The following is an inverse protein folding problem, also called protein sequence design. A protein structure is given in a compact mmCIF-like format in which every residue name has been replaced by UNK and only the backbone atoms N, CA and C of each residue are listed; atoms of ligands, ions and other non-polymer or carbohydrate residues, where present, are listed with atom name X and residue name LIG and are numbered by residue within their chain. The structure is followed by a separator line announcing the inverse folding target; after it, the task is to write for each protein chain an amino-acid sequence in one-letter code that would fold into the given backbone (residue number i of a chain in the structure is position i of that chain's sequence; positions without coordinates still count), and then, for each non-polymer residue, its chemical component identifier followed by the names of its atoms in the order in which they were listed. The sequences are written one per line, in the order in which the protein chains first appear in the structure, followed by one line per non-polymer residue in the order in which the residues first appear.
data_IF_229971192187
#
_entry.id   IF_229971192187
#
_cell.length_a   1.000
_cell.length_b   1.000
_cell.length_c   1.000
_cell.angle_alpha   90.00
_cell.angle_beta   90.00
_cell.angle_gamma   90.00
#
_symmetry.space_group_name_H-M   'P 1'
#
loop_
_entity.id
_entity.type
_entity.pdbx_description
1 polymer ?
#
# COMPACT_ATOMS: atom_id res chain seq x y z
N UNK A 1 11.83 26.60 0.99
CA UNK A 1 10.04 26.00 0.72
C UNK A 1 10.91 24.58 -0.11
N UNK A 2 10.10 23.69 0.62
CA UNK A 2 9.75 22.20 0.59
C UNK A 2 9.19 21.65 -0.57
N UNK A 3 9.21 21.04 -1.39
CA UNK A 3 8.04 20.99 -2.49
C UNK A 3 8.02 19.47 -2.04
N UNK A 4 6.47 19.34 -1.57
CA UNK A 4 5.85 18.04 -1.79
C UNK A 4 5.59 17.38 -2.93
N UNK A 5 6.38 15.83 -3.19
CA UNK A 5 6.02 15.50 -3.91
C UNK A 5 5.13 14.04 -3.76
N UNK A 6 3.77 14.36 -4.77
CA UNK A 6 2.89 13.02 -5.17
C UNK A 6 2.80 12.18 -6.16
N UNK A 7 3.02 11.00 -5.39
CA UNK A 7 3.02 9.82 -6.43
C UNK A 7 1.96 8.91 -6.44
N UNK A 8 1.37 8.89 -7.38
CA UNK A 8 -0.17 8.19 -7.93
C UNK A 8 -0.22 7.38 -8.35
N UNK A 9 -0.15 6.20 -8.12
CA UNK A 9 0.00 4.90 -8.40
C UNK A 9 -1.68 4.06 -8.54
N UNK A 10 -1.45 3.58 -9.76
CA UNK A 10 -2.85 2.81 -10.31
C UNK A 10 -2.37 1.16 -10.63
N UNK A 11 -3.18 1.14 -10.11
CA UNK A 11 -3.34 -0.66 -10.07
C UNK A 11 -4.33 -1.83 -10.84
N UNK A 12 -4.74 -1.56 -12.26
CA UNK A 12 -5.84 -1.95 -12.98
C UNK A 12 -6.29 -3.09 -12.79
N UNK A 13 -5.26 -3.96 -12.49
CA UNK A 13 -5.34 -5.86 -12.99
C UNK A 13 -5.58 -6.13 -10.88
N UNK A 14 -5.60 -5.80 -10.53
CA UNK A 14 -6.47 -6.24 -8.69
C UNK A 14 -7.31 -7.09 -9.25
N UNK A 15 -6.98 -8.45 -8.24
CA UNK A 15 -8.23 -9.17 -7.89
C UNK A 15 -9.27 -8.90 -6.99
N UNK A 16 -10.76 -8.59 -6.98
CA UNK A 16 -11.67 -8.30 -6.19
C UNK A 16 -11.54 -8.68 -4.76
N UNK A 17 -11.24 -10.06 -4.67
CA UNK A 17 -10.34 -10.26 -3.31
C UNK A 17 -9.42 -9.82 -2.45
N UNK A 18 -8.29 -8.71 -3.36
CA UNK A 18 -6.90 -8.23 -2.95
C UNK A 18 -7.23 -7.11 -1.87
N UNK A 19 -6.64 -7.10 -0.83
CA UNK A 19 -6.31 -6.43 -0.18
C UNK A 19 -5.30 -4.64 -0.80
N UNK A 20 -5.00 -4.87 -1.87
CA UNK A 20 -4.62 -3.86 -2.65
C UNK A 20 -5.62 -3.07 -3.68
N UNK A 21 -5.80 -1.85 -3.03
CA UNK A 21 -7.28 -0.53 -3.55
C UNK A 21 -6.22 -0.52 -5.15
N UNK A 22 -6.98 -0.34 -6.46
CA UNK A 22 -6.58 0.41 -7.39
C UNK A 22 -6.06 1.63 -7.72
N UNK A 23 -6.23 2.37 -6.32
CA UNK A 23 -5.60 3.56 -6.39
C UNK A 23 -4.81 3.77 -5.43
N UNK A 24 -3.36 4.31 -5.20
CA UNK A 24 -2.58 4.52 -4.45
C UNK A 24 -1.60 5.66 -3.96
N UNK A 25 -2.16 6.68 -3.18
CA UNK A 25 -1.72 7.85 -3.58
C UNK A 25 -0.20 8.02 -2.36
N UNK A 26 0.75 8.53 -2.80
CA UNK A 26 2.51 8.49 -1.76
C UNK A 26 2.18 10.09 -1.65
N UNK A 27 2.26 10.56 -0.66
CA UNK A 27 3.00 12.16 -0.62
C UNK A 27 4.44 11.96 -0.06
N UNK A 28 5.34 12.49 -0.30
CA UNK A 28 6.17 12.26 0.64
C UNK A 28 7.22 13.89 0.96
N UNK A 29 7.21 14.23 1.43
CA UNK A 29 8.32 15.59 1.55
C UNK A 29 9.54 15.35 0.41
N UNK A 30 10.39 16.67 -0.17
CA UNK A 30 10.92 16.44 -0.75
C UNK A 30 12.34 15.64 -0.57
N UNK A 31 13.12 15.60 0.69
CA UNK A 31 14.06 14.68 1.08
C UNK A 31 13.62 13.09 1.25
N UNK A 32 12.21 12.77 0.99
CA UNK A 32 11.11 11.35 1.84
C UNK A 32 11.87 11.20 2.78
N UNK A 33 11.94 11.79 3.75
CA UNK A 33 12.31 11.82 5.24
C UNK A 33 10.25 11.55 6.24
N UNK A 34 9.82 12.44 5.25
CA UNK A 34 8.62 11.72 5.84
C UNK A 34 7.64 11.42 4.38
N UNK A 35 7.21 10.03 4.35
CA UNK A 35 6.04 10.06 3.50
C UNK A 35 5.12 9.46 4.14
N UNK A 36 3.83 9.75 3.54
CA UNK A 36 2.49 9.36 4.13
C UNK A 36 1.73 8.43 2.80
N UNK A 37 1.02 7.68 2.56
CA UNK A 37 0.17 6.67 2.12
C UNK A 37 -1.45 6.79 2.35
N UNK A 38 -2.37 6.61 1.42
CA UNK A 38 -3.52 6.99 1.14
C UNK A 38 -4.10 6.65 0.17
N UNK A 39 -5.15 5.45 0.41
CA UNK A 39 -6.08 4.70 -0.25
C UNK A 39 -6.98 4.52 0.02
N UNK A 40 -8.01 4.27 -0.75
CA UNK A 40 -9.57 4.02 0.11
C UNK A 40 -9.61 2.83 1.23
N UNK A 41 -8.53 2.03 1.18
CA UNK A 41 -8.57 0.96 2.16
C UNK A 41 -8.53 1.97 3.49
N UNK A 42 -7.30 2.35 3.41
CA UNK A 42 -6.36 3.73 4.47
C UNK A 42 -7.90 4.65 5.03
N UNK A 43 -8.68 5.04 4.02
CA UNK A 43 -9.72 5.58 4.24
C UNK A 43 -10.53 5.45 5.20
N UNK A 44 -11.25 3.62 4.82
CA UNK A 44 -12.50 2.98 5.48
C UNK A 44 -11.97 2.60 6.60
N UNK A 45 -10.63 2.56 6.75
CA UNK A 45 -10.16 1.94 8.33
C UNK A 45 -9.41 2.86 9.41
N UNK A 46 -8.81 3.80 8.81
CA UNK A 46 -8.56 4.84 10.02
C UNK A 46 -8.70 6.30 9.85
N UNK A 47 -9.43 6.96 8.38
CA UNK A 47 -10.06 7.91 7.91
C UNK A 47 -8.84 8.95 7.88
N UNK A 48 -7.74 8.40 7.81
CA UNK A 48 -6.82 9.33 7.40
C UNK A 48 -5.25 9.38 6.86
N UNK A 49 -4.86 9.56 5.80
CA UNK A 49 -3.18 8.87 5.56
C UNK A 49 -2.10 8.70 6.71
N UNK A 50 -1.91 7.51 6.88
CA UNK A 50 -0.90 6.70 7.25
C UNK A 50 0.85 7.06 7.02
N UNK A 51 1.74 6.86 8.14
CA UNK A 51 3.12 6.86 7.70
C UNK A 51 3.59 6.02 7.08
N UNK A 52 4.15 6.35 6.13
CA UNK A 52 5.23 5.00 4.96
C UNK A 52 6.61 5.61 5.25
N UNK A 53 7.13 4.58 5.48
CA UNK A 53 8.56 4.20 5.19
C UNK A 53 9.41 4.12 3.79
N UNK A 54 9.70 5.37 3.42
CA UNK A 54 10.88 4.63 2.32
C UNK A 54 11.76 3.89 2.91
N UNK A 55 12.06 2.65 2.03
CA UNK A 55 13.25 1.96 2.25
C UNK A 55 14.49 1.87 1.39
N UNK A 56 13.94 2.57 0.38
CA UNK A 56 14.97 2.56 -0.57
C UNK A 56 14.46 3.86 -2.01
N UNK A 57 15.29 4.59 -1.89
CA UNK A 57 14.92 5.59 -3.03
C UNK A 57 16.07 6.14 -3.62
N UNK A 58 16.71 5.86 -4.66
CA UNK A 58 17.46 5.83 -5.65
C UNK A 58 17.15 6.23 -7.17
N UNK A 59 18.00 6.68 -7.88
CA UNK A 59 17.93 7.08 -9.23
C UNK A 59 16.84 6.24 -10.35
N UNK A 60 16.75 4.80 -9.82
CA UNK A 60 16.29 3.51 -10.35
C UNK A 60 15.12 3.59 -9.98
N UNK A 61 14.66 3.31 -8.78
CA UNK A 61 13.65 2.77 -7.62
C UNK A 61 13.50 3.51 -6.41
N UNK A 62 12.19 3.94 -6.50
CA UNK A 62 11.55 4.11 -4.80
C UNK A 62 10.56 2.63 -4.09
N UNK A 63 10.97 2.84 -2.70
CA UNK A 63 10.43 1.37 -2.57
C UNK A 63 9.84 2.15 -0.64
N UNK A 64 8.77 1.96 -1.08
CA UNK A 64 7.79 2.14 0.25
C UNK A 64 7.38 1.32 1.27
N UNK A 65 6.91 1.33 2.28
CA UNK A 65 6.48 0.27 3.17
C UNK A 65 5.71 0.42 4.57
N UNK A 66 4.43 0.24 4.01
CA UNK A 66 3.73 0.83 5.66
C UNK A 66 3.03 -0.60 6.38
N UNK A 67 2.41 0.40 7.58
CA UNK A 67 1.50 -1.17 7.97
C UNK A 67 -0.04 -0.80 8.64
N UNK A 68 -0.97 -1.27 7.61
CA UNK A 68 -1.89 -0.90 8.45
C UNK A 68 -2.45 -1.80 9.43
N UNK A 69 -2.72 -1.35 10.59
CA UNK A 69 -3.73 -2.22 11.73
C UNK A 69 -4.83 -2.62 11.35
N UNK A 70 -5.40 -3.14 12.59
CA UNK A 70 -6.56 -3.05 13.17
C UNK A 70 -7.77 -3.15 11.83
N UNK A 71 -7.26 -4.01 10.84
CA UNK A 71 -8.50 -3.92 9.74
C UNK A 71 -9.83 -4.62 10.12
N UNK A 72 -10.81 -4.19 10.66
CA UNK A 72 -11.84 -4.80 10.88
C UNK A 72 -12.77 -5.35 9.32
N UNK A 73 -12.73 -7.08 9.32
CA UNK A 73 -13.70 -7.36 8.49
C UNK A 73 -15.07 -7.48 9.22
N UNK A 74 -15.87 -7.69 7.89
CA UNK A 74 -17.24 -8.58 8.95
C UNK A 74 -17.29 -9.16 10.00
N UNK A 75 -16.26 -10.62 9.72
CA UNK A 75 -16.63 -12.08 10.47
C UNK A 75 -15.60 -11.97 11.08
N UNK A 76 -14.72 -10.78 10.59
CA UNK A 76 -13.39 -11.30 11.37
C UNK A 76 -12.00 -10.49 11.12
N UNK A 77 -10.82 -10.40 11.94
CA UNK A 77 -10.01 -9.18 12.57
C UNK A 77 -8.59 -9.38 11.97
N UNK A 78 -8.02 -8.67 11.15
CA UNK A 78 -6.55 -8.45 10.98
C UNK A 78 -5.51 -7.23 11.79
N UNK A 79 -5.06 -8.22 12.89
CA UNK A 79 -4.02 -7.53 13.44
C UNK A 79 -3.10 -6.21 12.81
N UNK A 80 -2.54 -6.71 11.50
CA UNK A 80 -1.73 -5.96 10.95
C UNK A 80 -1.64 -6.28 9.52
N UNK A 81 -1.47 -5.34 8.62
CA UNK A 81 -1.04 -5.95 7.33
C UNK A 81 -0.10 -5.30 6.85
N UNK A 82 0.74 -5.92 6.46
CA UNK A 82 2.16 -5.04 5.95
C UNK A 82 2.05 -5.19 3.87
N UNK A 83 2.33 -3.47 3.93
CA UNK A 83 2.38 -3.64 2.29
C UNK A 83 3.86 -3.12 1.82
N UNK A 84 4.24 -3.40 0.68
CA UNK A 84 5.72 -2.66 0.14
C UNK A 84 5.05 -2.28 -1.43
N UNK A 85 5.24 -0.89 -1.69
CA UNK A 85 5.29 -0.06 -3.05
C UNK A 85 6.62 -0.70 -3.36
N UNK A 86 7.01 -0.66 -4.59
CA UNK A 86 7.77 -0.45 -5.30
C UNK A 86 7.61 0.21 -6.87
N UNK A 87 8.05 1.71 -6.89
CA UNK A 87 8.01 2.34 -8.18
C UNK A 87 9.24 2.08 -8.96
N UNK A 88 9.44 1.95 -9.91
CA UNK A 88 10.27 1.68 -11.08
C UNK A 88 10.42 3.29 -12.04
N UNK A 89 11.18 4.15 -11.52
CA UNK A 89 11.33 5.68 -11.64
C UNK A 89 11.58 5.57 -13.82
N UNK A 90 12.53 4.55 -13.90
CA UNK A 90 12.92 4.73 -15.15
C UNK A 90 11.71 4.28 -16.47
N UNK A 91 11.05 3.56 -15.91
CA UNK A 91 9.63 2.79 -16.89
C UNK A 91 8.44 3.35 -16.62
N UNK A 92 8.09 4.22 -15.54
CA UNK A 92 7.07 4.48 -14.51
C UNK A 92 6.21 3.28 -13.94
N UNK A 93 6.78 2.10 -13.68
CA UNK A 93 6.29 0.58 -13.46
C UNK A 93 6.02 0.65 -12.23
N UNK A 94 5.18 -0.37 -11.47
CA UNK A 94 4.89 0.06 -10.36
C UNK A 94 4.67 -1.30 -9.52
N UNK A 95 5.12 -2.04 -8.29
CA UNK A 95 4.77 -3.23 -8.05
C UNK A 95 4.05 -3.21 -6.74
N UNK A 96 2.77 -3.13 -6.11
CA UNK A 96 2.36 -3.55 -5.12
C UNK A 96 2.36 -4.97 -3.92
N UNK A 97 3.15 -5.38 -3.05
CA UNK A 97 2.61 -6.52 -2.38
C UNK A 97 1.89 -6.14 -1.33
N UNK A 98 1.42 -6.98 -0.64
CA UNK A 98 0.30 -7.04 0.30
C UNK A 98 0.59 -8.43 1.18
N UNK A 99 0.91 -8.44 2.67
CA UNK A 99 0.82 -9.66 3.16
C UNK A 99 -0.24 -9.61 4.31
N UNK A 100 -1.42 -10.44 4.36
CA UNK A 100 -1.91 -10.56 5.72
C UNK A 100 -1.73 -11.64 6.57
N UNK A 101 -1.72 -11.17 7.66
CA UNK A 101 -1.48 -12.51 8.59
C UNK A 101 -2.63 -13.84 8.20
N UNK A 102 -2.42 -14.50 8.58
CA UNK A 102 -3.31 -15.76 8.51
C UNK A 102 -4.94 -15.59 9.71
N UNK A 103 -5.59 -15.76 8.99
CA UNK A 103 -6.94 -15.20 9.71
C UNK A 103 -7.22 -16.75 10.80
N UNK A 104 -7.16 -16.73 12.20
CA UNK A 104 -8.08 -18.03 12.70
C UNK A 104 -9.10 -17.90 12.51
N UNK A 105 -10.36 -17.89 11.46
CA UNK A 105 -11.45 -17.58 11.74
C UNK A 105 -12.18 -18.99 12.47
N UNK A 106 -12.98 -18.75 13.45
CA UNK A 106 -13.49 -19.75 14.53
C UNK A 106 -14.28 -20.77 13.71
N UNK A 107 -15.20 -20.19 12.05
CA UNK A 107 -15.89 -20.61 11.28
C UNK A 107 -15.81 -21.40 10.09
N UNK A 108 -14.31 -22.03 10.07
CA UNK A 108 -13.34 -22.80 9.51
C UNK A 108 -13.39 -22.09 7.69
N UNK A 109 -13.71 -20.97 7.37
CA UNK A 109 -13.89 -20.15 6.33
C UNK A 109 -12.38 -19.76 6.12
N UNK A 110 -11.50 -20.35 5.26
CA UNK A 110 -9.94 -20.39 4.92
C UNK A 110 -10.29 -18.68 4.08
N UNK A 111 -10.64 -17.44 4.75
CA UNK A 111 -10.46 -16.36 3.76
C UNK A 111 -9.69 -15.75 4.94
N UNK A 112 -8.33 -14.76 4.46
CA UNK A 112 -7.01 -15.30 3.44
C UNK A 112 -6.04 -15.22 4.11
N UNK A 113 -5.35 -15.66 4.63
CA UNK A 113 -3.93 -15.25 4.98
C UNK A 113 -2.99 -15.51 3.76
N UNK A 114 -2.21 -14.18 3.11
CA UNK A 114 -1.32 -14.85 2.20
C UNK A 114 -0.67 -13.44 1.45
N UNK A 115 0.03 -13.90 0.59
CA UNK A 115 0.45 -12.63 -0.21
C UNK A 115 -0.03 -12.55 -1.18
N UNK A 116 -0.50 -10.98 -1.47
CA UNK A 116 -1.47 -10.52 -2.77
C UNK A 116 -0.07 -9.49 -3.27
N UNK A 117 0.30 -9.42 -4.29
CA UNK A 117 0.58 -8.43 -5.72
C UNK A 117 -0.38 -8.01 -6.71
N UNK A 118 -0.19 -6.86 -6.69
CA UNK A 118 -0.32 -6.55 -7.77
C UNK A 118 0.80 -5.31 -8.72
N UNK A 119 0.80 -5.70 -10.52
CA UNK A 119 1.66 -4.67 -11.02
C UNK A 119 0.77 -3.34 -11.23
N UNK A 120 1.33 -2.76 -11.90
CA UNK A 120 0.63 -1.05 -12.03
C UNK A 120 1.54 -0.06 -13.07
N UNK A 121 1.00 0.99 -12.50
CA UNK A 121 2.10 2.32 -13.23
C UNK A 121 2.43 3.53 -12.05
N UNK A 122 2.93 3.99 -11.58
CA UNK A 122 2.71 5.17 -10.97
C UNK A 122 3.29 6.94 -11.92
N UNK A 123 2.53 7.76 -11.54
CA UNK A 123 2.73 8.86 -12.11
C UNK A 123 3.21 10.16 -10.92
N UNK A 124 4.40 10.67 -10.96
CA UNK A 124 4.70 12.33 -10.20
C UNK A 124 4.27 13.04 -10.94
N UNK A 125 3.55 13.93 -9.47
CA UNK A 125 2.62 14.88 -9.73
C UNK A 125 2.60 16.08 -8.71
#
# INVERSE_FOLDING_TARGET
MASAQTLNCSFPNQKLDGWIRGQVILKSDTNFESATIFDSLINQVHSEPIPARISANNDKRLTAKWQLKQVQLRDSFAPKMSYTLTFQKETGSASINATAPVFHDNNNADRAGGNFGARGSCKLR
#
